data_IF_955353964778
#
_entry.id   IF_955353964778
#
_cell.length_a   1.000
_cell.length_b   1.000
_cell.length_c   1.000
_cell.angle_alpha   90.00
_cell.angle_beta   90.00
_cell.angle_gamma   90.00
#
_symmetry.space_group_name_H-M   'P 1'
#
loop_
_entity.id
_entity.type
_entity.pdbx_description
1 polymer ?
#
# COMPACT_ATOMS: atom_id res chain seq x y z
N UNK A 1 -26.86 10.53 -21.91
CA UNK A 1 -25.86 9.47 -22.33
C UNK A 1 -24.57 9.83 -21.49
N UNK A 2 -23.81 10.96 -21.08
CA UNK A 2 -22.82 11.26 -20.35
C UNK A 2 -23.27 11.01 -18.90
N UNK A 3 -24.45 10.81 -18.25
CA UNK A 3 -24.51 10.57 -16.69
C UNK A 3 -24.34 8.96 -16.47
N UNK A 4 -24.16 8.21 -17.79
CA UNK A 4 -24.34 6.37 -17.70
C UNK A 4 -22.69 6.61 -17.73
N UNK A 5 -21.64 7.41 -18.61
CA UNK A 5 -20.10 7.25 -19.00
C UNK A 5 -19.57 7.98 -17.20
N UNK A 6 -19.97 8.73 -16.32
CA UNK A 6 -19.72 9.14 -15.49
C UNK A 6 -19.90 8.29 -14.34
N UNK A 7 -21.45 7.95 -13.95
CA UNK A 7 -21.47 6.77 -13.47
C UNK A 7 -20.23 5.39 -13.43
N UNK A 8 -19.99 5.19 -14.62
CA UNK A 8 -19.50 3.50 -14.94
C UNK A 8 -17.70 4.31 -14.37
N UNK A 9 -17.35 5.47 -14.28
CA UNK A 9 -15.70 5.86 -14.13
C UNK A 9 -16.22 6.25 -12.78
N UNK A 10 -16.75 6.57 -11.71
CA UNK A 10 -17.00 6.40 -10.96
C UNK A 10 -17.03 5.09 -10.07
N UNK A 11 -17.86 4.27 -10.50
CA UNK A 11 -17.88 2.59 -9.90
C UNK A 11 -16.53 2.15 -10.34
N UNK A 12 -15.95 2.70 -11.43
CA UNK A 12 -14.19 2.03 -11.83
C UNK A 12 -13.57 2.01 -11.03
N UNK A 13 -13.46 3.64 -10.70
CA UNK A 13 -12.37 4.06 -9.15
C UNK A 13 -12.54 3.54 -7.96
N UNK A 14 -14.39 3.41 -7.68
CA UNK A 14 -14.43 2.60 -6.36
C UNK A 14 -13.51 1.20 -6.22
N UNK A 15 -14.45 0.39 -7.45
CA UNK A 15 -13.82 -0.94 -7.48
C UNK A 15 -12.18 -1.04 -7.26
N UNK A 16 -11.66 -0.25 -8.02
CA UNK A 16 -10.11 0.02 -7.71
C UNK A 16 -9.39 0.43 -6.26
N UNK A 17 -10.73 0.57 -5.52
CA UNK A 17 -10.40 1.13 -3.84
C UNK A 17 -11.02 0.29 -2.98
N UNK A 18 -11.57 -1.36 -3.51
CA UNK A 18 -11.97 -2.57 -3.03
C UNK A 18 -10.94 -2.70 -1.65
N UNK A 19 -11.20 -3.60 -0.69
CA UNK A 19 -10.40 -3.99 0.25
C UNK A 19 -9.48 -5.03 -0.46
N UNK A 20 -10.12 -5.90 -1.16
CA UNK A 20 -9.51 -6.85 -2.09
C UNK A 20 -8.60 -6.81 -2.96
N UNK A 21 -8.67 -5.32 -3.77
CA UNK A 21 -7.57 -4.83 -4.46
C UNK A 21 -6.58 -4.21 -3.72
N UNK A 22 -7.03 -3.78 -2.59
CA UNK A 22 -6.17 -2.93 -1.62
C UNK A 22 -4.94 -3.91 -0.62
N UNK A 23 -5.57 -5.17 -0.71
CA UNK A 23 -5.06 -6.32 0.12
C UNK A 23 -3.89 -6.99 -0.57
N UNK A 24 -4.34 -7.20 -2.21
CA UNK A 24 -3.85 -7.64 -3.50
C UNK A 24 -2.50 -7.26 -3.42
N UNK A 25 -2.45 -5.51 -3.55
CA UNK A 25 -1.43 -4.81 -3.91
C UNK A 25 -0.50 -4.85 -2.54
N UNK A 26 -0.99 -4.84 -1.01
CA UNK A 26 -0.34 -4.84 -0.07
C UNK A 26 0.33 -6.24 0.17
N UNK A 27 0.09 -7.37 -0.29
CA UNK A 27 0.58 -8.23 -0.19
C UNK A 27 1.59 -8.49 -1.38
N UNK A 28 1.16 -7.98 -2.90
CA UNK A 28 2.45 -7.98 -3.34
C UNK A 28 3.84 -7.25 -2.83
N UNK A 29 3.61 -5.44 -2.79
CA UNK A 29 4.52 -4.93 -2.10
C UNK A 29 5.55 -5.47 -1.01
N UNK A 30 4.78 -6.00 0.28
CA UNK A 30 5.46 -7.10 1.30
C UNK A 30 6.18 -7.97 0.81
N UNK A 31 5.47 -8.77 -0.17
CA UNK A 31 6.68 -10.09 -0.71
C UNK A 31 8.03 -9.37 -1.27
N UNK A 32 7.52 -8.57 -2.53
CA UNK A 32 8.65 -8.11 -3.23
C UNK A 32 10.08 -7.42 -2.19
N UNK A 33 9.43 -6.07 -0.92
CA UNK A 33 9.78 -6.20 0.22
C UNK A 33 10.84 -7.18 1.22
N UNK A 34 10.01 -8.17 0.94
CA UNK A 34 10.75 -9.18 1.47
C UNK A 34 11.71 -10.09 0.59
N UNK A 35 11.68 -10.29 -0.61
CA UNK A 35 12.76 -10.59 -1.38
C UNK A 35 14.03 -9.66 -1.37
N UNK A 36 13.95 -8.50 -1.13
CA UNK A 36 14.91 -7.64 -1.40
C UNK A 36 15.50 -7.44 0.08
N UNK A 37 15.25 -7.96 0.98
CA UNK A 37 15.36 -7.30 2.35
C UNK A 37 16.04 -8.62 2.99
N UNK A 38 17.52 -8.33 3.50
CA UNK A 38 17.77 -9.41 4.04
C UNK A 38 17.77 -10.48 5.16
N UNK A 39 17.72 -11.49 5.41
CA UNK A 39 16.68 -12.66 6.41
C UNK A 39 16.48 -12.22 7.07
N UNK A 40 17.54 -11.56 8.34
CA UNK A 40 16.84 -11.43 9.51
C UNK A 40 15.71 -9.90 9.73
N UNK A 41 15.51 -9.42 8.57
CA UNK A 41 14.58 -8.04 8.14
C UNK A 41 13.30 -8.62 7.62
N UNK A 42 13.10 -9.82 7.10
CA UNK A 42 12.01 -10.22 6.48
C UNK A 42 10.46 -10.55 7.52
N UNK A 43 11.38 -10.97 8.70
CA UNK A 43 10.09 -10.97 9.69
C UNK A 43 9.93 -9.66 10.03
N UNK A 44 10.49 -8.60 9.98
CA UNK A 44 10.05 -6.90 10.34
C UNK A 44 9.32 -6.31 9.31
N UNK A 45 8.63 -6.97 8.35
CA UNK A 45 8.14 -6.24 7.08
C UNK A 45 6.64 -7.03 7.37
N UNK A 46 5.58 -6.56 7.47
CA UNK A 46 3.93 -7.10 7.41
C UNK A 46 2.97 -6.06 7.68
N UNK A 47 2.02 -6.61 6.94
CA UNK A 47 0.48 -6.06 6.84
C UNK A 47 0.03 -6.98 7.43
N UNK A 48 -1.05 -6.37 7.99
CA UNK A 48 -2.70 -7.14 8.53
C UNK A 48 -3.97 -6.47 8.36
N UNK A 49 -4.26 -6.93 7.59
CA UNK A 49 -6.26 -6.43 7.45
C UNK A 49 -6.78 -7.02 9.23
N UNK A 50 -7.47 -6.09 9.23
CA UNK A 50 -8.79 -6.11 10.36
C UNK A 50 -9.89 -7.10 9.48
N UNK A 51 -9.91 -8.61 10.06
CA UNK A 51 -11.06 -9.32 9.72
C UNK A 51 -12.39 -8.74 9.64
N UNK A 52 -12.95 -7.79 10.11
CA UNK A 52 -14.53 -6.96 10.82
C UNK A 52 -14.17 -5.62 10.12
N UNK A 53 -12.97 -5.06 9.90
CA UNK A 53 -13.23 -3.40 9.24
C UNK A 53 -12.28 -3.98 8.02
N UNK A 54 -12.45 -4.01 6.62
CA UNK A 54 -11.72 -4.87 5.54
C UNK A 54 -10.95 -3.44 5.18
N UNK A 55 -11.68 -2.47 5.01
CA UNK A 55 -10.35 -0.54 5.35
C UNK A 55 -9.46 -0.86 5.58
N UNK A 56 -9.50 -1.43 7.22
CA UNK A 56 -8.39 -1.04 7.89
C UNK A 56 -7.29 -2.16 8.12
N UNK A 57 -5.72 -1.42 7.29
CA UNK A 57 -4.78 -2.10 7.13
C UNK A 57 -3.19 -1.84 8.47
N UNK A 58 -2.82 -2.96 9.05
CA UNK A 58 -2.18 -2.44 10.12
C UNK A 58 -0.87 -2.63 9.22
N UNK A 59 0.18 -1.99 9.09
CA UNK A 59 1.62 -1.48 8.16
C UNK A 59 2.54 -1.39 9.72
N UNK A 60 3.06 -3.01 9.44
CA UNK A 60 4.50 -3.11 11.02
C UNK A 60 5.71 -3.38 9.96
N UNK A 61 6.79 -2.36 10.44
CA UNK A 61 8.10 -2.18 9.47
C UNK A 61 8.68 -1.48 10.43
N UNK A 62 9.71 -2.67 10.58
CA UNK A 62 10.79 -1.96 11.50
C UNK A 62 11.66 -0.69 10.69
N UNK A 63 12.42 0.59 10.97
CA UNK A 63 12.95 1.40 10.73
C UNK A 63 13.84 0.89 10.35
N UNK A 64 14.96 -0.19 10.10
CA UNK A 64 15.97 -0.74 9.23
C UNK A 64 15.40 -1.19 7.92
N UNK A 65 14.16 -1.29 7.83
CA UNK A 65 13.22 -2.39 6.71
C UNK A 65 12.48 -1.30 6.00
N UNK A 66 12.53 0.15 5.94
CA UNK A 66 11.46 1.07 5.41
C UNK A 66 11.86 1.18 3.79
N UNK A 67 13.17 1.37 3.85
CA UNK A 67 13.53 1.28 2.75
C UNK A 67 13.30 0.57 1.83
N UNK A 68 13.32 -0.88 2.06
CA UNK A 68 12.71 -1.60 1.33
C UNK A 68 11.66 -2.14 0.36
N UNK A 69 10.80 -1.61 2.00
CA UNK A 69 9.25 -1.24 1.39
C UNK A 69 9.03 0.01 0.68
N UNK A 70 9.97 0.66 0.87
CA UNK A 70 9.54 1.94 -0.42
C UNK A 70 10.15 1.54 -1.44
N UNK A 71 11.34 1.10 -1.89
CA UNK A 71 11.68 0.16 -3.27
C UNK A 71 10.57 -0.55 -3.90
N UNK A 72 9.99 -1.06 -3.01
CA UNK A 72 9.53 -2.36 -3.46
C UNK A 72 7.87 -1.66 -3.93
N UNK A 73 7.24 -0.42 -3.32
CA UNK A 73 6.31 0.47 -3.60
C UNK A 73 6.40 0.87 -4.38
N UNK A 74 7.63 1.86 -4.61
CA UNK A 74 7.77 3.03 -6.33
C UNK A 74 7.82 1.38 -7.80
N UNK A 75 8.22 0.27 -7.46
CA UNK A 75 8.44 -0.34 -8.06
C UNK A 75 7.06 -0.92 -8.58
N UNK A 76 6.15 -1.06 -7.91
CA UNK A 76 4.71 -1.97 -8.00
C UNK A 76 4.24 -0.43 -8.46
N UNK A 77 3.99 0.77 -7.96
CA UNK A 77 3.13 2.09 -8.02
C UNK A 77 2.74 2.35 -9.55
N UNK A 78 3.84 2.06 -10.80
CA UNK A 78 3.06 2.68 -12.07
C UNK A 78 1.95 1.23 -13.01
N UNK A 79 2.35 -0.03 -11.92
CA UNK A 79 0.86 -1.11 -12.19
C UNK A 79 -0.11 -0.68 -11.62
N UNK A 80 -0.41 0.06 -10.97
CA UNK A 80 -1.29 -0.07 -9.79
C UNK A 80 -2.34 0.95 -10.86
N UNK A 81 -4.37 0.86 -11.07
CA UNK A 81 -4.78 1.66 -11.44
C UNK A 81 -4.51 2.87 -10.54
N UNK A 82 -5.07 3.92 -10.98
CA UNK A 82 -4.97 5.25 -10.66
C UNK A 82 -5.26 5.92 -9.45
N UNK A 83 -6.20 5.04 -8.83
CA UNK A 83 -6.88 5.49 -7.60
C UNK A 83 -5.97 4.91 -6.58
N UNK A 84 -5.97 3.43 -6.74
CA UNK A 84 -5.06 2.44 -5.82
C UNK A 84 -3.55 3.28 -5.58
N UNK A 85 -3.01 3.69 -7.01
CA UNK A 85 -1.59 4.43 -6.74
C UNK A 85 -1.86 5.75 -5.30
N UNK A 86 -2.98 6.46 -6.17
CA UNK A 86 -3.06 7.54 -4.97
C UNK A 86 -3.58 6.78 -3.13
N UNK A 87 -3.92 6.75 -3.32
CA UNK A 87 -4.13 5.27 -1.52
C UNK A 87 -2.34 5.21 -1.42
N UNK A 88 -1.96 4.72 -2.24
CA UNK A 88 -0.34 3.85 -1.89
C UNK A 88 0.60 5.26 -1.53
N UNK A 89 0.35 5.97 -2.50
CA UNK A 89 1.00 7.78 -2.55
C UNK A 89 0.76 8.58 -0.74
N UNK A 90 -0.60 7.84 -0.30
CA UNK A 90 -1.02 8.41 0.66
C UNK A 90 -0.15 7.73 1.88
N UNK A 91 -0.09 6.62 1.97
CA UNK A 91 0.79 5.64 2.41
C UNK A 91 1.95 6.20 2.66
N UNK A 92 2.77 6.26 1.83
CA UNK A 92 4.10 6.83 1.87
C UNK A 92 4.03 7.96 2.26
N UNK A 93 3.23 8.67 2.27
CA UNK A 93 2.87 10.00 3.19
C UNK A 93 3.13 10.17 4.53
N UNK A 94 2.35 9.35 5.06
CA UNK A 94 1.84 9.06 6.12
C UNK A 94 3.42 8.26 7.25
N UNK A 95 3.78 7.54 6.21
CA UNK A 95 4.79 6.71 6.40
C UNK A 95 6.00 7.64 7.04
N UNK A 96 6.38 8.29 6.56
CA UNK A 96 7.46 9.84 6.49
C UNK A 96 7.16 10.66 6.91
N UNK A 97 6.06 10.87 7.78
CA UNK A 97 5.48 12.17 8.47
C UNK A 97 5.86 11.21 9.72
N UNK A 98 5.76 9.76 9.93
CA UNK A 98 6.07 9.14 11.20
C UNK A 98 7.89 9.01 11.34
N UNK A 99 8.48 8.78 10.39
CA UNK A 99 9.86 9.05 10.62
C UNK A 99 10.24 9.99 10.76
N UNK A 100 9.48 10.65 9.97
CA UNK A 100 10.43 12.12 10.64
C UNK A 100 10.20 12.44 12.44
N UNK A 101 8.70 12.04 12.43
CA UNK A 101 8.76 12.35 14.24
C UNK A 101 9.13 11.88 14.98
N UNK A 102 9.82 10.65 14.49
CA UNK A 102 10.49 9.89 15.20
C UNK A 102 11.95 10.01 15.08
N UNK A 103 12.79 10.76 14.42
CA UNK A 103 14.16 11.76 14.11
C UNK A 103 14.73 12.63 14.62
N UNK A 104 13.86 13.34 15.38
CA UNK A 104 12.99 14.62 16.00
C UNK A 104 13.63 14.42 17.92
#
# INVERSE_FOLDING_TARGET
MMFRLLNHRISQLQRNLQPDILEYWHTQIIHDAKDMAPPWLQDKISVKQDPYLPMKFNLNISKRAISYYMMALNQNLPQMPLSTQLYFLKVTECLNDEIDQQLV
#
